data_IF_980355298162
#
_entry.id   IF_980355298162
#
_cell.length_a   1.000
_cell.length_b   1.000
_cell.length_c   1.000
_cell.angle_alpha   90.00
_cell.angle_beta   90.00
_cell.angle_gamma   90.00
#
_symmetry.space_group_name_H-M   'P 1'
#
loop_
_entity.id
_entity.type
_entity.pdbx_description
1 polymer ?
#
# COMPACT_ATOMS: atom_id res chain seq x y z
N UNK A 1 -10.03 11.50 4.50
CA UNK A 1 -9.58 12.14 3.68
C UNK A 1 -10.20 11.67 2.40
N UNK A 2 -9.43 12.53 1.19
CA UNK A 2 -9.75 12.26 0.15
C UNK A 2 -8.01 12.74 -0.40
N UNK A 3 -7.21 11.04 -0.37
CA UNK A 3 -5.79 11.01 -0.96
C UNK A 3 -5.68 10.79 -2.44
N UNK A 4 -4.45 11.24 -2.81
CA UNK A 4 -4.35 10.99 -4.48
C UNK A 4 -3.80 9.67 -4.57
N UNK A 5 -4.14 9.04 -5.88
CA UNK A 5 -3.51 8.12 -6.44
C UNK A 5 -2.33 7.38 -6.08
N UNK A 6 -1.29 8.44 -6.43
CA UNK A 6 -0.12 8.28 -6.01
C UNK A 6 0.01 8.82 -4.36
N UNK A 7 -0.31 9.47 -3.62
CA UNK A 7 -0.11 8.86 -1.83
C UNK A 7 -0.46 7.69 -1.59
N UNK A 8 -1.30 7.05 -2.25
CA UNK A 8 -2.01 5.64 -1.94
C UNK A 8 -1.12 4.69 -2.40
N UNK A 9 -0.18 4.76 -3.47
CA UNK A 9 0.42 4.10 -3.67
C UNK A 9 1.94 4.28 -3.29
N UNK A 10 2.32 4.98 -3.12
CA UNK A 10 3.55 5.32 -2.08
C UNK A 10 3.27 4.99 -1.03
N UNK A 11 2.46 4.95 -0.01
CA UNK A 11 2.26 4.14 1.39
C UNK A 11 1.97 2.68 1.20
N UNK A 12 1.29 2.31 0.45
CA UNK A 12 1.41 0.77 0.41
C UNK A 12 2.79 -0.20 -0.05
N UNK A 13 3.89 0.82 -1.40
CA UNK A 13 4.84 0.57 -1.37
C UNK A 13 5.77 0.34 -0.20
N UNK A 14 5.50 1.85 0.55
CA UNK A 14 6.59 1.55 2.20
C UNK A 14 6.18 0.62 2.78
N UNK A 15 4.71 -0.14 2.98
CA UNK A 15 4.20 -0.61 3.65
C UNK A 15 5.01 -2.33 3.58
N UNK A 16 4.67 -2.46 1.81
CA UNK A 16 5.08 -3.61 1.22
C UNK A 16 6.41 -3.52 1.44
N UNK A 17 7.62 -2.70 1.29
CA UNK A 17 8.93 -2.78 1.67
C UNK A 17 9.47 -3.02 3.23
N UNK A 18 7.99 -2.49 4.03
CA UNK A 18 8.32 -3.11 5.35
C UNK A 18 8.00 -4.81 5.99
N UNK A 19 7.01 -5.09 5.32
CA UNK A 19 6.40 -6.12 5.67
C UNK A 19 7.44 -7.20 4.83
N UNK A 20 7.95 -7.20 3.37
CA UNK A 20 9.11 -8.04 2.80
C UNK A 20 10.26 -8.29 3.55
N UNK A 21 11.02 -6.85 4.17
CA UNK A 21 12.06 -7.22 5.32
C UNK A 21 11.71 -8.13 6.07
N UNK A 22 10.56 -8.15 7.03
CA UNK A 22 10.09 -9.13 8.22
C UNK A 22 9.67 -10.65 7.82
N UNK A 23 9.21 -10.69 6.62
CA UNK A 23 9.05 -12.18 5.87
C UNK A 23 9.92 -12.07 4.55
N UNK A 24 10.59 -12.08 3.97
CA UNK A 24 10.59 -12.22 3.12
C UNK A 24 11.22 -13.69 2.21
N UNK A 25 10.13 -13.70 0.96
CA UNK A 25 9.99 -14.68 -0.10
C UNK A 25 11.05 -14.64 -1.37
N UNK A 26 11.66 -15.02 -1.48
CA UNK A 26 12.29 -14.83 -3.09
C UNK A 26 11.47 -14.88 -3.95
N UNK A 27 10.43 -15.45 -3.84
CA UNK A 27 9.05 -15.29 -5.06
C UNK A 27 8.30 -14.07 -5.37
N UNK A 28 8.52 -13.01 -4.20
CA UNK A 28 8.07 -12.01 -3.94
C UNK A 28 8.23 -10.93 -4.93
N UNK A 29 6.99 -10.03 -5.37
CA UNK A 29 7.03 -9.03 -6.69
C UNK A 29 8.75 -8.24 -5.91
N UNK A 30 9.43 -8.04 -6.73
CA UNK A 30 10.46 -5.97 -5.81
C UNK A 30 9.21 -5.32 -5.85
N UNK A 31 10.38 -4.24 -5.02
CA UNK A 31 9.46 -2.82 -5.04
C UNK A 31 8.62 -2.24 -6.26
N UNK A 32 9.28 -2.16 -7.48
CA UNK A 32 9.16 -1.83 -8.62
C UNK A 32 8.05 -1.88 -9.01
N UNK A 33 8.07 -3.74 -9.05
CA UNK A 33 7.07 -4.63 -9.31
C UNK A 33 5.99 -4.67 -8.86
N UNK A 34 5.67 -4.30 -7.45
CA UNK A 34 4.37 -4.30 -7.22
C UNK A 34 4.15 -2.56 -6.77
N UNK A 35 5.09 -1.74 -6.80
CA UNK A 35 4.69 -0.17 -7.50
C UNK A 35 4.11 -0.05 -8.27
N UNK A 36 4.21 -0.76 -9.86
CA UNK A 36 3.68 -0.92 -10.73
C UNK A 36 2.47 -1.70 -11.07
N UNK A 37 1.98 -2.34 -10.15
CA UNK A 37 0.92 -3.03 -9.73
C UNK A 37 -0.21 -2.03 -9.20
N UNK A 38 0.23 -1.68 -8.42
CA UNK A 38 -0.57 -0.12 -7.34
C UNK A 38 -0.89 0.94 -8.67
N UNK A 39 0.10 1.19 -9.60
CA UNK A 39 0.05 2.44 -10.44
C UNK A 39 -1.47 1.67 -11.40
N UNK A 40 -1.38 0.49 -11.56
CA UNK A 40 -2.56 0.02 -12.61
C UNK A 40 -3.67 0.26 -11.78
N UNK A 41 -4.06 -0.17 -10.75
CA UNK A 41 -5.43 -0.08 -9.89
C UNK A 41 -5.88 1.23 -9.95
N UNK A 42 -7.43 1.26 -9.31
CA UNK A 42 -8.27 2.45 -9.11
C UNK A 42 -8.00 3.00 -7.68
N UNK A 43 -8.07 4.36 -7.35
CA UNK A 43 -8.42 4.76 -5.89
C UNK A 43 -9.20 4.13 -5.23
N UNK A 44 -10.22 3.35 -5.66
CA UNK A 44 -11.04 2.18 -4.82
C UNK A 44 -10.88 1.01 -4.44
N UNK A 45 -10.18 0.38 -5.40
CA UNK A 45 -9.05 -0.89 -5.09
C UNK A 45 -7.67 -0.63 -4.62
N UNK A 46 -7.21 0.40 -4.59
CA UNK A 46 -6.42 0.93 -3.57
C UNK A 46 -6.27 0.94 -2.06
N UNK A 47 -7.42 1.36 -2.24
CA UNK A 47 -8.32 1.79 -0.72
C UNK A 47 -8.45 0.83 0.29
N UNK A 48 -9.28 -0.39 -0.98
CA UNK A 48 -9.11 -1.53 -0.47
C UNK A 48 -8.06 -2.47 0.07
N UNK A 49 -7.17 -1.86 -0.79
CA UNK A 49 -5.92 -2.84 -0.66
C UNK A 49 -4.60 -2.19 0.60
N UNK A 50 -5.53 -1.24 1.13
CA UNK A 50 -5.29 -1.04 2.57
C UNK A 50 -5.10 -1.64 3.28
N UNK A 51 -6.08 -2.84 3.33
CA UNK A 51 -7.03 -3.38 4.88
C UNK A 51 -7.79 -2.82 5.77
N UNK A 52 -7.94 -1.23 5.39
CA UNK A 52 -8.44 -0.31 6.02
C UNK A 52 -10.28 -0.98 6.55
N UNK A 53 -10.98 -0.33 7.72
CA UNK A 53 -12.05 -0.65 8.14
C UNK A 53 -12.46 -0.64 9.52
N UNK A 54 -13.21 -1.52 9.58
CA UNK A 54 -13.63 -0.99 11.41
C UNK A 54 -12.55 -1.70 12.13
N UNK A 55 -11.92 -0.11 12.62
CA UNK A 55 -10.67 -0.50 13.74
C UNK A 55 -9.04 -0.10 13.82
N UNK A 56 -9.10 -0.02 11.90
CA UNK A 56 -8.12 0.63 11.36
C UNK A 56 -8.65 1.82 10.14
N UNK A 57 -8.46 2.87 10.87
CA UNK A 57 -8.82 3.77 9.16
C UNK A 57 -7.87 4.22 8.18
N UNK A 58 -8.56 4.54 7.24
CA UNK A 58 -7.08 4.99 5.93
C UNK A 58 -6.98 5.81 6.26
N UNK A 59 -7.11 6.99 7.41
CA UNK A 59 -6.19 7.79 7.84
C UNK A 59 -5.47 7.36 8.49
N UNK A 60 -5.43 6.74 9.89
CA UNK A 60 -4.36 5.95 10.46
C UNK A 60 -3.04 5.32 9.70
N UNK A 61 -3.86 4.19 8.70
CA UNK A 61 -2.94 3.84 7.28
C UNK A 61 -2.18 4.93 7.15
N UNK A 62 -2.54 6.01 6.45
CA UNK A 62 -1.68 6.85 5.88
C UNK A 62 -0.87 7.81 6.68
N UNK A 63 -1.17 7.62 8.38
CA UNK A 63 0.03 8.21 9.04
C UNK A 63 0.97 7.39 9.52
N UNK A 64 0.72 6.22 9.25
CA UNK A 64 1.31 4.92 9.96
C UNK A 64 2.65 5.28 8.53
N UNK A 65 1.96 4.86 7.55
CA UNK A 65 2.77 4.56 5.92
C UNK A 65 3.08 5.67 5.09
N UNK A 66 2.44 6.73 4.97
CA UNK A 66 2.47 8.00 3.80
C UNK A 66 3.20 8.87 4.39
#
# INVERSE_FOLDING_TARGET
MNYTKEQLVDALVHEWEYLCHDDYDPQDPTPEEYRKEMEELTIEQLIEETDTGEGYTLDEFMECHG
#
